data_IF_504204371231
#
_entry.id   IF_504204371231
#
_cell.length_a   1.000
_cell.length_b   1.000
_cell.length_c   1.000
_cell.angle_alpha   90.00
_cell.angle_beta   90.00
_cell.angle_gamma   90.00
#
_symmetry.space_group_name_H-M   'P 1'
#
loop_
_entity.id
_entity.type
_entity.pdbx_description
1 polymer ?
#
# COMPACT_ATOMS: atom_id res chain seq x y z
N UNK A 1 -7.96 13.23 3.68
CA UNK A 1 -7.10 11.58 3.67
C UNK A 1 -6.14 11.38 4.53
N UNK A 2 -6.06 10.58 5.07
CA UNK A 2 -5.21 10.26 5.69
C UNK A 2 -4.29 8.65 5.84
N UNK A 3 -3.27 8.61 6.31
CA UNK A 3 -2.47 6.83 6.07
C UNK A 3 -1.97 6.66 7.59
N UNK A 4 -2.33 6.14 8.43
CA UNK A 4 -1.78 5.98 9.91
C UNK A 4 -1.17 4.64 9.97
N UNK A 5 0.04 4.18 10.27
CA UNK A 5 0.89 2.93 11.14
C UNK A 5 0.96 2.72 12.09
N UNK A 6 0.49 1.96 12.95
CA UNK A 6 0.56 1.07 13.87
C UNK A 6 1.24 0.00 13.97
N UNK A 7 2.01 -0.17 15.15
CA UNK A 7 2.46 -1.76 15.18
C UNK A 7 2.60 -2.24 16.70
N UNK A 8 1.56 -3.17 16.88
CA UNK A 8 1.46 -4.21 17.81
C UNK A 8 1.97 -5.44 17.81
N UNK A 9 3.13 -5.47 18.68
CA UNK A 9 4.16 -6.82 18.51
C UNK A 9 4.71 -6.88 17.31
N UNK A 10 4.48 -8.23 16.49
CA UNK A 10 4.91 -8.37 15.26
C UNK A 10 3.95 -8.13 14.02
N UNK A 11 3.28 -7.51 14.50
CA UNK A 11 2.02 -7.02 13.55
C UNK A 11 1.91 -4.98 13.33
N UNK A 12 2.41 -5.21 11.71
CA UNK A 12 1.82 -3.76 11.60
C UNK A 12 0.66 -3.02 10.85
N UNK A 13 0.13 -2.52 11.09
CA UNK A 13 -1.32 -2.35 10.48
C UNK A 13 -1.00 -0.60 9.89
N UNK A 14 -1.54 -1.16 9.24
CA UNK A 14 -1.94 0.41 7.68
C UNK A 14 -3.19 0.87 7.30
N UNK A 15 -3.92 1.99 8.21
CA UNK A 15 -4.98 2.27 7.76
C UNK A 15 -4.77 3.50 6.74
N UNK A 16 -5.84 3.33 5.88
CA UNK A 16 -5.83 4.49 4.88
C UNK A 16 -6.86 4.83 4.77
N UNK A 17 -7.11 5.94 4.75
CA UNK A 17 -8.31 6.95 5.06
C UNK A 17 -8.87 7.91 3.56
N UNK A 18 -9.73 8.02 2.72
CA UNK A 18 -9.92 9.08 1.38
C UNK A 18 -10.97 8.58 1.22
N UNK A 19 -11.42 9.31 0.02
CA UNK A 19 -12.92 9.31 -0.56
C UNK A 19 -12.83 8.05 -1.37
N UNK A 20 -11.98 7.25 -1.84
CA UNK A 20 -11.48 6.56 -3.11
C UNK A 20 -10.85 6.50 -3.56
N UNK A 21 -10.49 4.75 -4.01
CA UNK A 21 -8.97 3.92 -4.14
C UNK A 21 -9.53 3.37 -5.63
N UNK A 22 -8.28 3.95 -6.26
CA UNK A 22 -8.24 3.39 -7.76
C UNK A 22 -8.04 1.63 -7.23
N UNK A 23 -8.53 0.78 -8.60
CA UNK A 23 -8.40 -0.96 -8.65
C UNK A 23 -6.95 -1.08 -7.65
N UNK A 24 -6.76 -2.34 -7.33
CA UNK A 24 -5.67 -2.78 -6.24
C UNK A 24 -5.15 -1.90 -6.10
N UNK A 25 -5.14 -0.44 -5.80
CA UNK A 25 -4.35 0.70 -5.40
C UNK A 25 -3.17 0.41 -3.98
N UNK A 26 -4.51 0.29 -3.01
CA UNK A 26 -3.99 0.11 -1.92
C UNK A 26 -2.98 -1.09 -1.57
N UNK A 27 -3.33 -2.62 -2.00
CA UNK A 27 -2.63 -3.28 -2.26
C UNK A 27 -1.39 -3.03 -3.10
N UNK A 28 -1.30 -2.03 -3.95
CA UNK A 28 -0.01 -2.12 -4.51
C UNK A 28 0.98 -0.99 -3.73
N UNK A 29 0.25 0.10 -2.91
CA UNK A 29 0.90 0.83 -2.54
C UNK A 29 1.83 -0.13 -1.26
N UNK A 30 0.86 -1.16 -0.25
CA UNK A 30 1.82 -1.62 0.56
C UNK A 30 2.67 -3.13 0.30
N UNK A 31 1.93 -3.57 -0.89
CA UNK A 31 3.36 -4.38 -1.80
C UNK A 31 4.70 -3.74 -2.16
N UNK A 32 4.48 -2.83 -2.48
CA UNK A 32 5.86 -2.15 -2.42
C UNK A 32 6.66 -1.39 -1.73
N UNK A 33 5.93 -1.17 -0.42
CA UNK A 33 6.56 -0.59 0.87
C UNK A 33 7.30 -1.74 1.70
N UNK A 34 6.66 -3.10 1.56
CA UNK A 34 7.34 -4.43 1.95
C UNK A 34 8.36 -4.66 1.29
N UNK A 35 8.07 -5.06 -0.24
CA UNK A 35 9.59 -4.88 -0.90
C UNK A 35 10.53 -3.94 -0.57
N UNK A 36 10.76 -2.91 -0.14
CA UNK A 36 11.51 -1.81 0.26
C UNK A 36 12.25 -2.22 1.70
N UNK A 37 10.62 -3.26 2.46
CA UNK A 37 11.22 -3.00 3.58
C UNK A 37 12.22 -4.39 4.01
N UNK A 38 12.27 -5.41 3.17
CA UNK A 38 12.78 -6.24 2.62
C UNK A 38 14.07 -6.12 1.60
N UNK A 39 14.28 -4.95 1.24
CA UNK A 39 15.93 -4.95 0.54
C UNK A 39 15.28 -4.85 -0.65
N UNK A 40 14.23 -5.09 -1.09
CA UNK A 40 13.70 -6.05 -2.49
C UNK A 40 13.58 -5.19 -3.48
N UNK A 41 13.65 -3.79 -3.38
CA UNK A 41 13.25 -2.42 -4.51
C UNK A 41 13.73 -1.65 -3.83
N UNK A 42 14.21 -0.31 -3.71
CA UNK A 42 14.75 0.96 -3.67
C UNK A 42 13.86 2.09 -3.19
N UNK A 43 13.97 2.88 -2.44
CA UNK A 43 12.65 3.82 -1.81
C UNK A 43 12.58 4.51 -3.12
N UNK A 44 13.74 4.96 -3.70
CA UNK A 44 13.61 6.04 -4.94
C UNK A 44 13.23 5.53 -6.48
N UNK A 45 12.86 3.99 -6.54
CA UNK A 45 12.59 3.22 -7.71
C UNK A 45 10.75 3.39 -7.52
N UNK A 46 10.47 3.18 -5.85
CA UNK A 46 8.63 3.46 -5.49
C UNK A 46 8.54 4.80 -5.90
N UNK A 47 8.99 6.18 -5.25
CA UNK A 47 9.16 7.56 -5.69
C UNK A 47 8.81 7.69 -7.32
N UNK A 48 9.99 7.53 -8.18
CA UNK A 48 9.86 7.39 -9.37
C UNK A 48 8.41 6.99 -10.40
N UNK A 49 7.96 5.72 -9.64
CA UNK A 49 6.96 5.14 -9.98
C UNK A 49 5.34 5.40 -9.37
N UNK A 50 5.01 6.26 -8.47
CA UNK A 50 4.41 6.98 -8.33
C UNK A 50 4.29 8.58 -8.60
N UNK A 51 5.83 8.93 -9.39
CA UNK A 51 6.03 9.56 -10.33
C UNK A 51 5.43 9.74 -11.94
N UNK A 52 5.97 8.70 -12.50
CA UNK A 52 5.95 7.91 -13.77
C UNK A 52 4.13 8.08 -14.58
N UNK A 53 3.04 7.55 -13.45
CA UNK A 53 2.04 7.08 -13.49
C UNK A 53 1.58 5.81 -14.26
N UNK A 54 3.03 5.03 -14.57
CA UNK A 54 2.81 3.98 -15.07
C UNK A 54 2.42 2.52 -14.34
N UNK A 55 1.17 1.93 -15.25
CA UNK A 55 0.61 0.86 -14.46
C UNK A 55 1.55 -0.28 -14.83
N UNK A 56 2.56 -0.92 -13.32
CA UNK A 56 3.39 -2.09 -14.20
C UNK A 56 2.34 -3.59 -13.64
N UNK A 57 2.57 -4.38 -13.85
CA UNK A 57 1.88 -5.66 -13.52
C UNK A 57 1.58 -5.94 -12.15
N UNK A 58 0.53 -6.75 -12.04
CA UNK A 58 -0.13 -6.80 -10.60
C UNK A 58 1.03 -8.09 -9.67
N UNK A 59 2.02 -8.47 -10.32
CA UNK A 59 2.30 -8.98 -9.66
C UNK A 59 3.76 -8.74 -8.36
N UNK A 60 2.87 -7.54 -7.88
CA UNK A 60 3.67 -6.53 -7.05
C UNK A 60 2.74 -6.09 -5.98
N UNK A 61 1.35 -6.80 -5.89
CA UNK A 61 0.08 -6.26 -5.03
C UNK A 61 0.57 -7.25 -3.70
N UNK A 62 0.52 -6.86 -2.39
CA UNK A 62 -0.24 -7.66 -1.25
C UNK A 62 -0.85 -8.65 -1.70
N UNK A 63 -0.71 -9.90 -0.53
CA UNK A 63 -2.16 -10.57 -1.00
C UNK A 63 -3.58 -9.79 -0.46
N UNK A 64 -4.43 -10.56 -0.67
CA UNK A 64 -5.47 -10.12 -0.35
C UNK A 64 -6.17 -10.09 0.98
N UNK A 65 -6.41 -11.12 1.63
CA UNK A 65 -6.56 -11.44 3.02
C UNK A 65 -5.72 -10.44 4.07
N UNK A 66 -4.99 -9.33 3.89
CA UNK A 66 -4.73 -8.45 4.82
C UNK A 66 -5.34 -7.54 4.60
N UNK A 67 -6.28 -7.35 3.52
CA UNK A 67 -6.79 -6.06 3.36
C UNK A 67 -8.51 -6.47 3.95
N UNK A 68 -9.25 -5.25 4.43
CA UNK A 68 -10.49 -5.23 4.86
C UNK A 68 -11.33 -3.46 4.90
N UNK A 69 -12.22 -3.71 4.36
CA UNK A 69 -12.72 -2.01 4.92
C UNK A 69 -13.57 -1.78 6.59
N UNK A 70 -12.56 -0.90 6.83
CA UNK A 70 -12.76 -0.49 8.47
C UNK A 70 -14.36 0.45 8.62
N UNK A 71 -14.78 1.50 7.77
CA UNK A 71 -15.33 2.51 8.17
C UNK A 71 -15.96 3.09 6.75
N UNK A 72 -16.87 3.63 6.14
CA UNK A 72 -17.50 4.80 5.50
C UNK A 72 -17.98 5.73 6.48
N UNK A 73 -18.03 6.82 6.02
CA UNK A 73 -18.25 8.12 6.72
C UNK A 73 -19.60 8.79 5.62
N UNK A 74 -20.19 8.80 5.56
CA UNK A 74 -21.44 9.88 4.92
C UNK A 74 -21.84 11.13 5.21
#
# INVERSE_FOLDING_TARGET
YSVRVRQKGPCVTIDFDGNGFLYKMIRLIVGSLVKCALGKMRIEDLAERLDSRQTTSARFAAPAEGLFLLRVRY
#
